data_IF_929264245156
#
_entry.id   IF_929264245156
#
_cell.length_a   1.000
_cell.length_b   1.000
_cell.length_c   1.000
_cell.angle_alpha   90.00
_cell.angle_beta   90.00
_cell.angle_gamma   90.00
#
_symmetry.space_group_name_H-M   'P 1'
#
loop_
_entity.id
_entity.type
_entity.pdbx_description
1 polymer ?
#
# COMPACT_ATOMS: atom_id res chain seq x y z
N UNK A 1 8.54 5.95 -8.17
CA UNK A 1 7.71 5.33 -8.62
C UNK A 1 7.32 4.85 -7.25
N UNK A 2 5.99 4.84 -7.49
CA UNK A 2 5.18 5.23 -6.31
C UNK A 2 4.09 3.96 -5.98
N UNK A 3 4.51 3.02 -6.06
CA UNK A 3 2.97 1.89 -5.62
C UNK A 3 3.50 1.68 -4.23
N UNK A 4 2.58 2.31 -3.71
CA UNK A 4 2.45 1.66 -1.87
C UNK A 4 1.44 0.50 -1.65
N UNK A 5 0.70 0.10 -2.37
CA UNK A 5 -0.72 -1.20 -2.32
C UNK A 5 -0.51 -2.26 -3.55
N UNK A 6 0.78 -1.78 -4.58
CA UNK A 6 0.04 -2.58 -6.14
C UNK A 6 0.70 -4.01 -5.67
N UNK A 7 1.36 -4.82 -4.47
CA UNK A 7 1.92 -5.90 -4.68
C UNK A 7 0.99 -7.25 -4.07
N UNK A 8 1.04 -8.06 -4.43
CA UNK A 8 0.23 -9.02 -4.28
C UNK A 8 0.49 -9.68 -2.95
N UNK A 9 2.45 -10.11 -2.48
CA UNK A 9 2.48 -10.48 -1.90
C UNK A 9 3.72 -9.73 -0.68
N UNK A 10 3.32 -9.62 0.74
CA UNK A 10 3.91 -8.60 1.59
C UNK A 10 5.53 -9.10 1.76
N UNK A 11 6.36 -10.23 0.84
CA UNK A 11 7.50 -10.48 0.97
C UNK A 11 7.61 -9.12 -0.26
N UNK A 12 6.98 -8.64 -0.96
CA UNK A 12 7.60 -7.73 -2.49
C UNK A 12 7.78 -6.44 -1.41
N UNK A 13 6.80 -5.90 -0.36
CA UNK A 13 6.91 -5.01 0.27
C UNK A 13 8.04 -5.00 1.00
N UNK A 14 8.60 -6.05 1.69
CA UNK A 14 9.60 -5.94 2.62
C UNK A 14 11.15 -6.29 1.83
N UNK A 15 10.57 -6.70 0.57
CA UNK A 15 11.87 -6.41 -0.46
C UNK A 15 11.75 -4.37 -0.76
N UNK A 16 10.93 -4.08 -1.59
CA UNK A 16 10.84 -2.70 -2.02
C UNK A 16 11.70 -1.88 -0.81
N UNK A 17 11.12 -2.67 0.93
CA UNK A 17 11.18 -1.46 1.85
C UNK A 17 12.96 -1.76 2.19
N UNK A 18 13.59 -2.71 2.05
CA UNK A 18 15.20 -3.14 2.23
C UNK A 18 15.64 -3.12 0.97
N UNK A 19 15.27 -3.01 -0.34
CA UNK A 19 15.70 -2.61 -1.34
C UNK A 19 16.44 -1.28 -0.68
N UNK A 20 17.69 -0.96 -1.86
CA UNK A 20 18.60 0.02 -1.58
C UNK A 20 18.22 1.30 -1.80
N UNK A 21 16.87 1.71 -2.82
CA UNK A 21 16.33 2.88 -2.99
C UNK A 21 15.40 3.52 -2.11
N UNK A 22 15.34 2.51 -1.11
CA UNK A 22 14.28 2.81 -0.46
C UNK A 22 14.47 2.93 1.20
N UNK A 23 16.02 2.01 1.81
CA UNK A 23 16.70 1.55 2.84
C UNK A 23 16.78 2.49 4.09
N UNK A 24 16.91 4.41 3.15
CA UNK A 24 17.69 5.21 3.88
C UNK A 24 15.94 6.10 4.50
N UNK A 25 14.57 5.74 4.46
CA UNK A 25 13.00 5.78 4.58
C UNK A 25 12.85 5.47 5.75
N UNK A 26 13.61 4.00 5.85
CA UNK A 26 13.14 2.36 7.01
C UNK A 26 14.11 3.14 8.44
N UNK A 27 13.06 4.61 9.01
CA UNK A 27 13.22 4.44 10.22
C UNK A 27 13.72 3.23 11.42
N UNK A 28 12.95 2.54 11.34
CA UNK A 28 13.24 1.75 12.05
C UNK A 28 12.63 0.04 12.02
N UNK A 29 13.52 -1.05 12.30
CA UNK A 29 13.59 -2.45 11.92
C UNK A 29 11.75 -2.75 11.64
N UNK A 30 11.03 -3.04 12.57
CA UNK A 30 9.44 -3.14 12.25
C UNK A 30 8.57 -2.70 11.27
N UNK A 31 9.33 -1.51 10.64
CA UNK A 31 8.69 -1.09 9.66
C UNK A 31 8.81 -2.15 8.24
N UNK A 32 9.93 -3.07 8.94
CA UNK A 32 9.85 -3.95 7.50
C UNK A 32 9.16 -5.67 7.93
N UNK A 33 8.52 -5.60 8.98
CA UNK A 33 7.21 -6.76 9.97
C UNK A 33 6.55 -6.90 8.44
N UNK A 34 5.81 -8.17 9.10
CA UNK A 34 4.58 -8.32 7.75
C UNK A 34 3.87 -7.93 8.34
N UNK A 35 3.69 -7.66 9.71
CA UNK A 35 2.34 -7.19 10.60
C UNK A 35 2.01 -5.85 10.16
N UNK A 36 3.39 -4.97 10.29
CA UNK A 36 3.08 -3.51 10.47
C UNK A 36 3.16 -3.24 9.25
N UNK A 37 3.38 -3.91 8.02
CA UNK A 37 3.37 -3.87 6.32
C UNK A 37 1.90 -4.22 6.42
N UNK A 38 1.21 -5.26 6.73
CA UNK A 38 -0.27 -5.78 6.75
C UNK A 38 -0.95 -4.62 7.26
N UNK A 39 -0.39 -4.22 8.55
CA UNK A 39 -1.62 -2.68 9.44
C UNK A 39 -1.29 -2.11 8.35
N UNK A 40 -0.25 -1.18 7.98
CA UNK A 40 -0.24 0.22 7.09
C UNK A 40 -1.18 -0.31 5.80
N UNK A 41 -1.24 -1.57 4.95
CA UNK A 41 -1.96 -1.62 3.86
C UNK A 41 -3.56 -1.76 4.35
N UNK A 42 -4.27 -2.13 5.00
CA UNK A 42 -5.31 -2.09 5.99
C UNK A 42 -5.81 -0.28 6.64
N UNK A 43 -4.89 0.03 6.42
CA UNK A 43 -5.54 1.81 7.03
C UNK A 43 -4.90 2.70 5.96
N UNK A 44 -4.73 1.91 4.96
CA UNK A 44 -4.39 2.82 3.76
C UNK A 44 -3.61 4.09 3.99
N UNK A 45 -2.46 4.44 4.93
CA UNK A 45 -1.50 4.75 5.69
C UNK A 45 -0.14 4.62 4.85
N UNK A 46 0.37 5.51 4.51
CA UNK A 46 2.09 5.44 4.14
C UNK A 46 2.79 4.83 4.69
N UNK A 47 3.12 3.56 4.14
CA UNK A 47 4.42 2.48 4.32
C UNK A 47 5.22 2.92 5.28
N UNK A 48 6.01 4.17 4.52
CA UNK A 48 7.19 4.83 5.62
C UNK A 48 6.91 6.42 6.42
N UNK A 49 5.70 6.43 6.60
CA UNK A 49 5.07 7.54 7.33
C UNK A 49 5.31 8.64 6.77
N UNK A 50 6.06 9.34 6.10
CA UNK A 50 6.78 10.27 4.67
C UNK A 50 5.58 11.12 4.30
N UNK A 51 5.67 12.61 4.36
CA UNK A 51 4.72 13.02 3.45
C UNK A 51 4.61 13.10 2.15
N UNK A 52 3.92 13.73 1.19
CA UNK A 52 3.78 13.21 -0.22
C UNK A 52 4.74 14.39 -0.60
N UNK A 53 5.86 13.51 -1.40
CA UNK A 53 7.27 14.07 -1.96
C UNK A 53 6.79 15.81 -3.16
N UNK A 54 5.72 15.14 -3.92
CA UNK A 54 5.60 16.52 -4.78
C UNK A 54 4.17 16.53 -5.38
N UNK A 55 3.28 17.66 -4.71
CA UNK A 55 2.34 18.37 -4.34
C UNK A 55 2.39 19.85 -4.52
N UNK A 56 1.40 20.57 -5.24
CA UNK A 56 0.84 21.78 -4.49
C UNK A 56 0.54 21.80 -3.15
N UNK A 57 0.69 22.68 -2.44
CA UNK A 57 0.36 23.26 -0.68
C UNK A 57 -1.34 22.83 -0.87
N UNK A 58 -2.18 23.02 -1.83
CA UNK A 58 -3.71 22.72 -2.12
C UNK A 58 -3.47 20.46 -2.26
N UNK A 59 -2.77 20.38 -2.61
CA UNK A 59 -2.67 18.80 -2.87
C UNK A 59 -2.45 17.73 -1.73
N UNK A 60 -1.39 18.75 -1.23
CA UNK A 60 -0.67 18.12 0.09
C UNK A 60 -1.89 18.24 0.95
N UNK A 61 -2.65 19.14 1.50
CA UNK A 61 -3.63 19.22 2.60
C UNK A 61 -4.40 18.18 2.23
N UNK A 62 -5.22 17.85 0.98
CA UNK A 62 -5.98 16.84 0.42
C UNK A 62 -5.27 15.62 0.83
N UNK A 63 -4.42 15.33 0.83
CA UNK A 63 -3.73 13.85 0.74
C UNK A 63 -2.83 13.55 1.92
N UNK A 64 -3.01 14.35 3.08
CA UNK A 64 -2.46 14.52 4.25
C UNK A 64 -3.55 13.38 5.22
N UNK A 65 -2.80 12.60 5.94
CA UNK A 65 -3.76 11.10 6.56
C UNK A 65 -3.74 10.27 5.31
N UNK A 66 -4.84 9.24 5.77
CA UNK A 66 -4.81 7.69 5.50
C UNK A 66 -5.67 8.09 4.11
N UNK A 67 -5.74 7.28 2.96
CA UNK A 67 -6.23 7.19 2.09
C UNK A 67 -8.05 6.28 2.18
N UNK A 68 -8.80 7.49 2.30
CA UNK A 68 -10.09 6.99 2.26
C UNK A 68 -10.44 5.31 1.26
N UNK A 69 -11.68 4.62 2.45
CA UNK A 69 -11.51 3.38 1.93
C UNK A 69 -13.00 3.65 0.53
N UNK A 70 -12.67 3.35 -0.69
CA UNK A 70 -13.66 3.48 -1.83
C UNK A 70 -14.40 2.02 -1.45
N UNK A 71 -15.77 1.94 -1.94
CA UNK A 71 -16.34 0.67 -2.29
C UNK A 71 -16.40 0.74 -3.81
N UNK A 72 -16.10 1.70 -4.47
CA UNK A 72 -16.33 1.92 -5.62
C UNK A 72 -15.16 1.46 -7.06
N UNK A 73 -15.73 0.75 -8.25
CA UNK A 73 -15.21 0.06 -8.89
C UNK A 73 -15.17 0.88 -10.31
N UNK A 74 -16.11 1.83 -10.18
CA UNK A 74 -15.87 2.85 -11.01
C UNK A 74 -14.59 3.79 -11.20
N UNK A 75 -14.21 3.74 -12.68
CA UNK A 75 -12.69 4.36 -12.76
C UNK A 75 -11.36 2.97 -12.98
N UNK A 76 -11.91 1.80 -12.46
CA UNK A 76 -10.92 0.80 -12.54
C UNK A 76 -11.10 0.53 -14.38
N UNK A 77 -9.38 0.34 -14.70
CA UNK A 77 -9.38 -0.88 -15.76
C UNK A 77 -10.20 -2.08 -16.26
N UNK A 78 -11.16 -2.36 -17.21
CA UNK A 78 -12.00 -3.17 -17.57
C UNK A 78 -11.10 -4.99 -17.54
N UNK A 79 -9.72 -4.63 -17.74
CA UNK A 79 -8.91 -6.03 -17.77
C UNK A 79 -8.94 -5.88 -16.21
N UNK A 80 -9.32 -5.55 -15.16
CA UNK A 80 -8.70 -5.73 -13.66
C UNK A 80 -10.30 -6.38 -13.22
N UNK A 81 -11.10 -5.60 -13.82
CA UNK A 81 -12.41 -6.61 -13.65
C UNK A 81 -12.92 -7.59 -13.88
N UNK A 82 -12.29 -7.87 -15.32
CA UNK A 82 -12.60 -9.65 -16.14
C UNK A 82 -11.79 -10.18 -15.17
N UNK A 83 -10.51 -9.98 -14.48
CA UNK A 83 -9.39 -10.66 -14.18
C UNK A 83 -9.65 -10.69 -12.50
N UNK A 84 -11.03 -10.52 -12.07
CA UNK A 84 -11.15 -9.98 -10.28
C UNK A 84 -10.19 -10.73 -9.53
N UNK A 85 -10.33 -12.50 -9.79
CA UNK A 85 -9.90 -13.58 -8.99
C UNK A 85 -8.27 -13.49 -8.93
N UNK A 86 -7.53 -12.69 -9.91
CA UNK A 86 -6.17 -12.40 -10.35
C UNK A 86 -5.76 -11.26 -9.20
N UNK A 87 -6.04 -10.28 -9.15
CA UNK A 87 -6.28 -9.28 -8.75
C UNK A 87 -6.99 -8.68 -7.77
N UNK A 88 -7.87 -9.73 -7.06
CA UNK A 88 -8.46 -9.62 -5.72
C UNK A 88 -7.81 -8.46 -4.65
N UNK A 89 -6.41 -8.04 -5.25
CA UNK A 89 -5.53 -7.78 -4.06
C UNK A 89 -5.45 -5.92 -4.31
N UNK A 90 -6.07 -5.62 -5.25
CA UNK A 90 -5.98 -4.14 -6.16
C UNK A 90 -7.49 -3.63 -6.01
N UNK A 91 -8.63 -4.99 -5.46
CA UNK A 91 -10.20 -4.33 -5.62
C UNK A 91 -10.41 -3.94 -3.82
N UNK A 92 -11.31 -2.90 -4.16
CA UNK A 92 -11.88 -2.59 -2.94
C UNK A 92 -12.27 -3.78 -2.00
N UNK A 93 -11.36 -3.48 -0.71
CA UNK A 93 -11.39 -4.66 0.31
C UNK A 93 -10.58 -5.43 -0.09
N UNK A 94 -9.89 -5.77 -1.09
CA UNK A 94 -8.53 -6.56 -1.07
C UNK A 94 -7.22 -6.44 -0.37
N UNK A 95 -7.27 -5.50 0.77
CA UNK A 95 -5.96 -5.32 1.71
C UNK A 95 -5.02 -6.08 2.08
N UNK A 96 -6.18 -7.53 2.35
CA UNK A 96 -5.06 -8.70 2.70
C UNK A 96 -4.37 -9.43 1.77
N UNK A 97 -2.99 -9.39 1.82
CA UNK A 97 -1.94 -10.00 0.91
C UNK A 97 -2.38 -11.76 1.31
N UNK A 98 -1.81 -12.42 0.19
CA UNK A 98 -1.71 -13.92 0.07
C UNK A 98 -0.67 -14.41 1.11
N UNK A 99 -0.04 -14.03 1.26
CA UNK A 99 1.53 -14.19 2.67
C UNK A 99 1.04 -13.25 3.88
N UNK A 100 -0.09 -13.18 3.98
CA UNK A 100 -0.35 -12.31 5.32
C UNK A 100 0.33 -13.18 6.34
N UNK A 101 0.53 -12.51 7.83
CA UNK A 101 0.27 -13.19 9.20
C UNK A 101 -1.13 -13.62 9.64
N UNK A 102 -1.52 -14.66 10.21
CA UNK A 102 -2.39 -14.82 10.80
C UNK A 102 -3.09 -13.69 11.84
N UNK A 103 -2.32 -12.90 12.29
CA UNK A 103 -2.80 -12.06 13.25
C UNK A 103 -2.14 -10.94 13.20
N UNK A 104 -2.34 -9.74 12.88
CA UNK A 104 -1.91 -8.25 12.61
C UNK A 104 -2.90 -7.25 12.92
#
# INVERSE_FOLDING_TARGET
WHCSFCFRYISDFQFKVRAYSHFDRVRYEYMATAEWIQQKLCDGSDLFGMFPEAYTFKDLFHRLGNIPKSGTALHLPKFLLENRERFKFLLPGGYVRDDAPKYF
#
